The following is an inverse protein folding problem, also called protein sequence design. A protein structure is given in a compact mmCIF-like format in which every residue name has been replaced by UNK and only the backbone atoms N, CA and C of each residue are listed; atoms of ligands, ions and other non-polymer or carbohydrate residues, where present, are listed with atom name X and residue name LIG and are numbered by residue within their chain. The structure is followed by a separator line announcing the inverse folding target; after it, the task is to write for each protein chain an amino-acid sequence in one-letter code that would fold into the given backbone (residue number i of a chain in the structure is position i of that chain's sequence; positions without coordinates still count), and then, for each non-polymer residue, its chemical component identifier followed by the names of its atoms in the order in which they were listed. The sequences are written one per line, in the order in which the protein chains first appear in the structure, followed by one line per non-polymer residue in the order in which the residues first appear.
data_IF_307804627302
#
_entry.id   IF_307804627302
#
_cell.length_a   1.000
_cell.length_b   1.000
_cell.length_c   1.000
_cell.angle_alpha   90.00
_cell.angle_beta   90.00
_cell.angle_gamma   90.00
#
_symmetry.space_group_name_H-M   'P 1'
#
loop_
_entity.id
_entity.type
_entity.pdbx_description
1 polymer ?
#
# COMPACT_ATOMS: atom_id res chain seq x y z
N UNK A 1 -0.42 37.58 -22.48
CA UNK A 1 -1.16 37.30 -21.00
C UNK A 1 -2.31 37.04 -21.56
N UNK A 2 -1.95 35.29 -21.32
CA UNK A 2 -3.77 34.46 -21.53
C UNK A 2 -3.54 33.86 -20.48
N UNK A 3 -5.21 33.57 -19.91
CA UNK A 3 -5.63 33.02 -18.29
C UNK A 3 -5.31 31.63 -18.14
N UNK A 4 -4.66 31.69 -17.37
CA UNK A 4 -4.28 29.92 -16.77
C UNK A 4 -4.79 29.93 -15.77
N UNK A 5 -6.41 29.93 -15.74
CA UNK A 5 -7.42 29.21 -14.67
C UNK A 5 -8.18 28.15 -14.79
N UNK A 6 -7.59 27.29 -15.45
CA UNK A 6 -8.17 26.24 -15.61
C UNK A 6 -8.00 24.52 -15.24
N UNK A 7 -7.01 24.37 -14.30
CA UNK A 7 -6.38 23.56 -13.87
C UNK A 7 -6.64 23.29 -12.21
N UNK A 8 -7.88 23.78 -11.88
CA UNK A 8 -7.97 23.79 -10.16
C UNK A 8 -9.21 22.84 -10.61
N UNK A 9 -9.44 22.02 -11.04
CA UNK A 9 -10.95 21.32 -11.37
C UNK A 9 -10.23 19.78 -11.53
N UNK A 10 -9.32 18.73 -10.57
CA UNK A 10 -9.41 17.49 -10.32
C UNK A 10 -8.96 16.95 -9.09
N UNK A 11 -9.53 17.52 -7.92
CA UNK A 11 -9.61 17.11 -6.65
C UNK A 11 -11.01 17.18 -6.30
N UNK A 12 -12.04 16.74 -7.19
CA UNK A 12 -13.15 16.60 -6.57
C UNK A 12 -13.01 14.72 -5.85
N UNK A 13 -13.06 14.93 -4.68
CA UNK A 13 -13.01 14.15 -3.48
C UNK A 13 -14.14 12.99 -4.25
N UNK A 14 -13.44 12.03 -4.25
CA UNK A 14 -13.95 10.19 -4.89
C UNK A 14 -15.24 10.67 -4.01
N UNK A 15 -16.25 10.62 -4.30
CA UNK A 15 -17.54 10.62 -3.61
C UNK A 15 -17.46 9.95 -2.87
N UNK A 16 -17.94 10.10 -1.25
CA UNK A 16 -17.93 9.58 -0.10
C UNK A 16 -18.48 8.12 -0.65
N UNK A 17 -17.44 7.23 -0.42
CA UNK A 17 -18.32 5.81 -0.70
C UNK A 17 -19.47 5.65 -0.24
N UNK A 18 -20.12 5.49 -1.41
CA UNK A 18 -21.79 5.63 -1.95
C UNK A 18 -22.13 4.65 -0.75
N UNK A 19 -22.75 4.46 0.19
CA UNK A 19 -24.01 3.12 0.86
C UNK A 19 -23.17 2.29 0.90
N UNK A 20 -21.99 1.82 1.14
CA UNK A 20 -21.94 0.17 2.01
C UNK A 20 -22.47 0.14 3.29
N UNK A 21 -23.64 1.17 3.75
CA UNK A 21 -23.79 1.03 4.73
C UNK A 21 -25.54 1.42 4.32
N UNK A 22 -25.99 1.21 2.98
CA UNK A 22 -27.48 0.79 2.45
C UNK A 22 -28.03 0.01 3.15
N UNK A 23 -28.24 0.46 4.29
CA UNK A 23 -29.05 -0.79 5.66
C UNK A 23 -30.52 -0.34 4.81
N UNK A 24 -30.77 -1.29 3.95
CA UNK A 24 -31.86 -1.75 3.57
C UNK A 24 -33.32 -1.91 4.71
N UNK A 25 -33.86 -1.09 4.99
CA UNK A 25 -34.98 -0.28 6.02
C UNK A 25 -35.70 -1.82 6.41
N UNK A 26 -35.68 -2.75 5.64
CA UNK A 26 -36.05 -4.32 5.82
C UNK A 26 -34.99 -5.34 6.13
N UNK A 27 -33.62 -4.81 6.55
CA UNK A 27 -32.77 -5.67 7.45
C UNK A 27 -32.93 -5.11 8.73
N UNK A 28 -32.76 -3.81 9.13
CA UNK A 28 -33.71 -3.24 10.44
C UNK A 28 -34.48 -3.70 10.90
N UNK A 29 -35.79 -3.55 10.21
CA UNK A 29 -36.91 -4.47 10.55
C UNK A 29 -37.01 -5.61 10.67
N UNK A 30 -36.07 -6.51 10.04
CA UNK A 30 -36.30 -8.05 10.16
C UNK A 30 -35.13 -8.77 11.42
N UNK A 31 -34.33 -7.66 11.78
CA UNK A 31 -33.41 -7.97 12.89
C UNK A 31 -33.69 -7.43 13.99
N UNK A 32 -34.91 -6.16 14.21
CA UNK A 32 -35.85 -6.23 15.19
C UNK A 32 -36.74 -6.95 15.99
N UNK A 33 -37.23 -7.80 14.73
CA UNK A 33 -38.47 -8.50 14.92
C UNK A 33 -37.43 -9.94 15.18
N UNK A 34 -36.52 -10.63 14.99
CA UNK A 34 -35.67 -11.40 15.30
C UNK A 34 -34.98 -11.29 16.40
N UNK A 35 -34.52 -10.14 16.68
CA UNK A 35 -34.34 -9.80 18.12
C UNK A 35 -35.47 -9.78 19.29
N UNK A 36 -36.44 -9.46 18.85
CA UNK A 36 -37.76 -9.83 19.63
C UNK A 36 -38.04 -10.71 19.98
N UNK A 37 -38.06 -11.71 19.47
CA UNK A 37 -38.19 -13.47 18.97
C UNK A 37 -37.22 -13.88 19.92
N UNK A 38 -36.18 -13.78 20.36
CA UNK A 38 -35.01 -14.21 20.52
C UNK A 38 -34.80 -13.64 22.16
N UNK A 39 -35.48 -12.95 22.71
CA UNK A 39 -35.72 -12.05 24.03
C UNK A 39 -35.98 -13.25 25.18
N UNK A 40 -36.46 -14.08 24.95
CA UNK A 40 -36.83 -15.08 25.23
C UNK A 40 -36.29 -16.43 25.40
N UNK A 41 -35.03 -16.67 24.55
CA UNK A 41 -34.50 -18.11 24.40
C UNK A 41 -33.11 -17.54 25.49
N UNK A 42 -32.76 -19.16 25.77
CA UNK A 42 -31.52 -19.25 26.66
C UNK A 42 -30.18 -19.01 25.86
N UNK A 43 -29.58 -18.00 26.46
CA UNK A 43 -28.09 -18.12 25.83
C UNK A 43 -27.20 -19.03 25.92
N UNK A 44 -26.55 -19.25 25.08
CA UNK A 44 -25.73 -20.77 25.13
C UNK A 44 -24.42 -20.16 25.55
N UNK A 45 -23.11 -21.04 25.35
CA UNK A 45 -22.11 -20.45 25.65
C UNK A 45 -21.25 -19.59 24.84
N UNK A 46 -22.05 -19.21 23.55
CA UNK A 46 -21.78 -18.75 22.53
C UNK A 46 -22.91 -17.73 22.19
N UNK A 47 -23.31 -16.89 23.40
CA UNK A 47 -24.44 -16.03 23.15
C UNK A 47 -25.77 -16.75 22.83
N UNK A 48 -26.59 -15.34 22.13
CA UNK A 48 -28.09 -15.50 21.71
C UNK A 48 -27.99 -16.54 20.40
N UNK A 49 -28.88 -16.93 19.50
CA UNK A 49 -28.75 -17.06 18.30
C UNK A 49 -29.04 -16.12 17.79
N UNK A 50 -29.55 -14.77 18.04
CA UNK A 50 -29.44 -13.81 17.61
C UNK A 50 -27.77 -12.84 17.50
N UNK A 51 -26.86 -13.14 19.01
CA UNK A 51 -25.98 -12.86 19.06
C UNK A 51 -24.88 -13.47 17.74
N UNK A 52 -25.48 -14.56 17.65
CA UNK A 52 -24.39 -15.59 16.43
C UNK A 52 -24.88 -14.61 15.17
N UNK A 53 -26.01 -14.21 15.17
CA UNK A 53 -26.13 -14.08 13.57
C UNK A 53 -25.84 -12.44 13.47
N UNK A 54 -25.97 -11.79 14.18
CA UNK A 54 -25.63 -10.35 14.34
C UNK A 54 -24.34 -10.33 13.98
N UNK A 55 -23.05 -11.27 14.72
CA UNK A 55 -22.21 -11.60 14.31
C UNK A 55 -21.31 -12.08 12.90
N UNK A 56 -22.32 -13.29 12.57
CA UNK A 56 -22.19 -13.53 11.40
C UNK A 56 -22.64 -12.45 10.02
N UNK A 57 -23.13 -11.63 10.12
CA UNK A 57 -23.71 -10.51 9.12
C UNK A 57 -22.70 -9.52 9.21
N UNK A 58 -22.00 -9.22 10.68
CA UNK A 58 -21.28 -8.46 10.81
C UNK A 58 -19.78 -8.41 10.27
N UNK A 59 -19.52 -10.00 10.42
CA UNK A 59 -17.79 -10.30 9.64
C UNK A 59 -18.27 -10.74 7.83
N UNK A 60 -19.37 -10.67 7.79
CA UNK A 60 -19.84 -11.14 5.97
C UNK A 60 -19.68 -9.70 5.39
N UNK A 61 -20.01 -8.76 6.12
CA UNK A 61 -20.05 -6.95 5.69
C UNK A 61 -18.73 -6.85 5.75
N UNK A 62 -17.76 -6.96 6.52
CA UNK A 62 -16.10 -6.61 7.06
C UNK A 62 -16.08 -7.63 5.73
N UNK A 63 -15.73 -8.93 5.48
CA UNK A 63 -15.26 -9.51 4.41
C UNK A 63 -15.95 -8.78 3.27
N UNK A 64 -16.76 -8.29 3.03
CA UNK A 64 -17.19 -7.35 1.71
C UNK A 64 -16.40 -6.01 1.64
N UNK A 65 -16.27 -5.58 2.83
CA UNK A 65 -15.62 -4.39 2.59
C UNK A 65 -13.90 -4.57 2.06
N UNK A 66 -13.72 -5.14 2.56
CA UNK A 66 -12.15 -5.83 2.16
C UNK A 66 -11.79 -6.37 0.82
N UNK A 67 -12.65 -6.74 0.40
CA UNK A 67 -12.90 -7.39 -1.11
C UNK A 67 -13.26 -6.44 -2.19
N UNK A 68 -13.80 -5.70 -1.43
CA UNK A 68 -14.23 -4.26 -2.54
C UNK A 68 -12.86 -3.50 -2.55
N UNK A 69 -12.31 -3.41 -1.70
CA UNK A 69 -11.08 -2.69 -1.44
C UNK A 69 -10.00 -3.21 -2.29
N UNK A 70 -9.92 -4.36 -2.23
CA UNK A 70 -8.84 -5.09 -2.94
C UNK A 70 -9.43 -4.83 -4.62
N UNK A 71 -10.71 -5.49 -5.15
CA UNK A 71 -10.78 -4.95 -5.99
C UNK A 71 -10.37 -3.71 -6.85
N UNK A 72 -10.97 -2.73 -6.01
CA UNK A 72 -10.59 -1.38 -6.07
C UNK A 72 -9.05 -0.70 -6.02
N UNK A 73 -8.17 -1.43 -5.69
CA UNK A 73 -6.68 -1.37 -5.74
C UNK A 73 -6.01 -2.76 -6.09
N UNK A 74 -6.81 -3.41 -7.15
CA UNK A 74 -6.32 -4.78 -7.98
C UNK A 74 -5.22 -3.38 -8.63
N UNK A 75 -5.62 -2.89 -9.90
CA UNK A 75 -4.72 -1.89 -10.46
C UNK A 75 -3.24 -1.59 -9.81
N UNK A 76 -3.91 -0.79 -8.84
CA UNK A 76 -2.48 0.14 -8.60
C UNK A 76 -1.81 -0.59 -7.61
N UNK A 77 -1.87 -1.74 -6.66
CA UNK A 77 -1.14 -2.46 -6.24
C UNK A 77 0.01 -3.23 -7.42
N UNK A 78 -0.96 -3.69 -8.44
CA UNK A 78 -0.40 -4.88 -9.76
C UNK A 78 1.15 -3.47 -9.65
N UNK A 79 0.82 -2.28 -10.44
CA UNK A 79 1.74 -1.22 -11.07
C UNK A 79 2.57 -1.13 -9.52
N UNK A 80 2.52 -1.27 -8.29
CA UNK A 80 3.53 -1.00 -6.97
C UNK A 80 4.28 -1.69 -7.04
N UNK A 81 4.02 -2.98 -7.52
CA UNK A 81 4.64 -4.51 -7.67
C UNK A 81 5.62 -4.30 -8.77
N UNK A 82 5.40 -3.99 -9.96
CA UNK A 82 5.73 -4.07 -11.26
C UNK A 82 7.08 -2.89 -11.33
N UNK A 83 6.49 -1.77 -10.92
CA UNK A 83 7.58 -0.67 -10.74
C UNK A 83 8.89 -1.05 -9.41
N UNK A 84 8.41 -1.34 -8.71
CA UNK A 84 9.24 -1.66 -7.68
C UNK A 84 9.97 -2.62 -7.85
N UNK A 85 9.99 -3.85 -8.62
CA UNK A 85 10.84 -4.80 -9.22
C UNK A 85 11.82 -4.35 -10.37
N UNK A 86 10.98 -2.99 -11.35
CA UNK A 86 11.95 -2.42 -12.24
C UNK A 86 12.73 -1.51 -11.28
N UNK A 87 12.51 -0.54 -10.17
CA UNK A 87 13.47 0.14 -9.46
C UNK A 87 14.61 -0.90 -8.55
N UNK A 88 14.47 -2.02 -8.29
CA UNK A 88 15.39 -3.15 -7.91
C UNK A 88 16.02 -3.50 -8.90
N UNK A 89 15.92 -3.67 -10.09
CA UNK A 89 16.32 -4.35 -11.42
C UNK A 89 17.79 -2.63 -11.58
N UNK A 90 16.86 -1.27 -11.61
CA UNK A 90 17.72 -0.35 -11.99
C UNK A 90 18.90 -0.46 -11.13
N UNK A 91 18.58 -0.59 -9.57
CA UNK A 91 19.80 -0.72 -9.39
C UNK A 91 20.89 -1.58 -9.27
N UNK A 92 20.28 -2.72 -9.64
CA UNK A 92 21.57 -3.87 -10.21
C UNK A 92 22.61 -3.35 -11.04
N UNK A 93 21.46 -2.61 -12.54
CA UNK A 93 21.81 -2.27 -13.52
C UNK A 93 23.08 -0.88 -13.38
N UNK A 94 22.86 -0.19 -12.69
CA UNK A 94 23.65 1.07 -11.74
C UNK A 94 25.13 0.37 -11.37
N UNK A 95 24.90 -1.27 -10.28
CA UNK A 95 25.89 -0.93 -10.05
C UNK A 95 26.97 -1.96 -10.87
N UNK A 96 26.19 -2.76 -11.87
CA UNK A 96 27.09 -3.38 -13.16
C UNK A 96 27.64 -2.38 -13.86
N UNK A 97 27.16 -1.04 -14.12
CA UNK A 97 28.16 -0.36 -14.81
C UNK A 97 28.93 0.90 -13.92
N UNK A 98 28.57 0.68 -12.62
CA UNK A 98 30.03 1.47 -11.69
C UNK A 98 31.23 0.57 -11.32
N UNK A 99 30.82 -1.12 -11.60
CA UNK A 99 31.88 -2.15 -11.96
C UNK A 99 32.80 -2.11 -13.17
N UNK A 100 31.70 -1.73 -14.27
CA UNK A 100 32.80 -2.01 -15.76
C UNK A 100 33.38 -0.56 -15.55
N UNK A 101 32.63 0.62 -15.29
CA UNK A 101 34.30 2.15 -14.95
C UNK A 101 34.99 1.70 -14.10
N UNK A 102 35.04 0.92 -12.50
CA UNK A 102 36.03 0.49 -11.50
C UNK A 102 37.15 -0.41 -12.38
N UNK A 103 36.32 -1.64 -13.45
CA UNK A 103 37.34 -2.49 -14.36
C UNK A 103 38.15 -1.72 -15.64
N UNK A 104 37.61 -0.11 -15.66
CA UNK A 104 38.25 0.39 -17.04
C UNK A 104 39.35 0.74 -17.26
N UNK A 105 40.39 -0.41 -17.91
CA UNK A 105 41.45 -0.19 -17.54
C UNK A 105 42.23 1.48 -18.05
N UNK A 106 43.49 1.41 -16.96
CA UNK A 106 44.09 2.75 -17.39
C UNK A 106 44.64 2.79 -18.63
N UNK A 107 44.69 4.05 -19.71
CA UNK A 107 45.49 4.11 -20.74
C UNK A 107 46.72 3.73 -20.99
N UNK A 108 47.48 2.51 -21.61
CA UNK A 108 48.48 2.56 -21.77
C UNK A 108 49.01 3.32 -22.38
N UNK A 109 49.66 4.70 -22.18
CA UNK A 109 50.35 5.46 -22.40
C UNK A 109 52.15 5.29 -23.03
N UNK A 110 52.51 4.07 -22.18
CA UNK A 110 53.90 3.89 -22.82
C UNK A 110 54.32 2.77 -23.91
N UNK A 111 53.25 2.20 -24.43
CA UNK A 111 53.84 0.89 -25.41
C UNK A 111 53.39 1.55 -26.53
N UNK A 112 54.17 1.48 -27.72
CA UNK A 112 54.42 1.84 -29.02
C UNK A 112 54.36 0.79 -30.06
N UNK A 113 52.99 0.39 -30.69
CA UNK A 113 52.65 -0.61 -31.46
C UNK A 113 53.29 -0.52 -32.85
N UNK A 114 53.68 -1.71 -33.26
CA UNK A 114 55.06 -1.77 -34.80
C UNK A 114 54.32 -0.77 -36.21
N UNK A 115 53.19 -0.70 -36.01
CA UNK A 115 52.31 0.33 -37.11
C UNK A 115 52.58 1.69 -36.52
N UNK A 116 53.27 2.02 -35.03
CA UNK A 116 52.99 3.78 -34.66
C UNK A 116 54.42 4.14 -34.14
N UNK A 117 55.46 3.59 -35.25
CA UNK A 117 56.85 3.53 -34.99
C UNK A 117 57.03 5.21 -35.64
N UNK A 118 56.47 5.51 -36.56
CA UNK A 118 56.45 6.53 -37.59
C UNK A 118 55.58 7.87 -37.01
N UNK A 119 54.96 7.57 -36.33
CA UNK A 119 53.65 8.90 -35.57
C UNK A 119 54.77 9.22 -33.96
N UNK A 120 53.93 10.80 -34.16
CA UNK A 120 54.63 11.56 -32.73
C UNK A 120 53.83 10.90 -31.58
N UNK A 121 55.01 10.14 -30.32
CA UNK A 121 54.79 9.92 -29.40
C UNK A 121 53.70 10.62 -28.22
N UNK A 122 53.85 12.09 -28.77
CA UNK A 122 52.44 12.95 -28.15
C UNK A 122 51.36 13.20 -28.66
N UNK A 123 51.03 12.60 -30.05
CA UNK A 123 49.78 12.50 -31.20
C UNK A 123 49.27 11.53 -30.33
N UNK A 124 50.51 9.85 -30.76
CA UNK A 124 49.45 8.92 -29.92
C UNK A 124 49.25 8.86 -28.42
N UNK A 125 49.77 9.39 -27.81
CA UNK A 125 49.13 9.47 -26.07
C UNK A 125 48.00 10.42 -26.21
N UNK A 126 47.77 11.61 -26.91
CA UNK A 126 46.74 12.68 -26.63
C UNK A 126 45.56 11.60 -27.24
N UNK A 127 45.73 10.48 -28.37
CA UNK A 127 44.92 9.65 -28.73
C UNK A 127 44.21 8.45 -27.79
N UNK A 128 45.12 8.31 -27.16
CA UNK A 128 44.76 6.99 -26.19
C UNK A 128 43.66 7.67 -24.95
N UNK A 129 44.26 8.46 -24.59
CA UNK A 129 43.72 9.52 -23.23
C UNK A 129 41.94 10.18 -23.87
N UNK A 130 42.01 10.46 -25.01
CA UNK A 130 40.72 10.33 -25.74
C UNK A 130 39.93 9.44 -25.73
N UNK A 131 40.54 8.12 -26.12
CA UNK A 131 39.95 6.75 -26.37
C UNK A 131 39.27 6.40 -25.13
N UNK A 132 40.29 6.32 -24.40
CA UNK A 132 39.93 6.21 -23.08
C UNK A 132 38.73 7.33 -22.45
N UNK A 133 38.97 8.52 -22.27
CA UNK A 133 38.05 9.52 -21.99
C UNK A 133 36.61 9.41 -22.74
N UNK A 134 36.54 9.44 -23.57
CA UNK A 134 35.22 8.53 -24.79
C UNK A 134 34.67 7.35 -23.97
N UNK A 135 35.27 6.11 -23.83
CA UNK A 135 34.81 5.63 -23.34
C UNK A 135 33.87 5.33 -21.34
N UNK A 136 35.11 5.90 -20.70
CA UNK A 136 34.73 6.61 -19.30
C UNK A 136 33.54 7.37 -19.08
N UNK A 137 33.35 8.27 -19.94
CA UNK A 137 32.31 9.47 -20.42
C UNK A 137 31.04 8.55 -21.10
N UNK A 138 31.21 7.74 -21.84
CA UNK A 138 29.92 6.84 -22.47
C UNK A 138 29.27 6.06 -21.09
N UNK A 139 30.01 4.86 -20.60
CA UNK A 139 29.79 4.41 -19.35
C UNK A 139 29.53 5.75 -17.75
N UNK A 140 29.72 6.57 -17.91
CA UNK A 140 28.96 8.20 -16.79
C UNK A 140 27.98 8.23 -17.21
N UNK A 141 27.60 8.54 -18.67
CA UNK A 141 26.41 9.06 -19.38
C UNK A 141 25.39 7.95 -19.23
N UNK A 142 25.67 6.25 -19.78
CA UNK A 142 24.77 5.29 -18.84
C UNK A 142 24.15 5.22 -17.63
N UNK A 143 25.10 5.19 -16.90
CA UNK A 143 24.73 5.39 -15.14
C UNK A 143 23.95 6.52 -14.70
N UNK A 144 24.19 7.82 -15.06
CA UNK A 144 23.36 8.76 -14.77
C UNK A 144 21.97 8.59 -15.64
N UNK A 145 21.88 8.08 -16.48
CA UNK A 145 20.41 7.65 -17.48
C UNK A 145 19.91 6.91 -16.59
N UNK A 146 20.45 5.99 -16.25
CA UNK A 146 19.93 4.66 -15.14
C UNK A 146 19.57 5.29 -13.66
N UNK A 147 20.56 5.91 -13.33
CA UNK A 147 19.81 6.87 -12.17
C UNK A 147 18.72 7.69 -12.21
N UNK A 148 18.27 8.49 -13.39
CA UNK A 148 17.39 9.49 -13.46
C UNK A 148 16.05 8.57 -14.39
N UNK A 149 16.51 7.17 -14.55
CA UNK A 149 15.49 6.09 -14.57
C UNK A 149 14.31 5.99 -13.20
N UNK A 150 15.77 5.41 -12.29
CA UNK A 150 15.76 4.79 -11.41
C UNK A 150 14.66 5.97 -10.06
N UNK A 151 15.26 7.04 -10.36
CA UNK A 151 14.68 8.23 -9.20
C UNK A 151 13.40 8.21 -10.22
N UNK A 152 12.95 8.64 -10.91
CA UNK A 152 11.65 8.36 -11.91
C UNK A 152 10.55 7.68 -11.55
N UNK A 153 11.06 5.99 -11.40
CA UNK A 153 10.25 5.28 -11.13
C UNK A 153 10.41 5.19 -9.64
N UNK A 154 11.43 5.68 -8.66
CA UNK A 154 11.22 5.57 -7.29
C UNK A 154 9.93 6.41 -6.86
N UNK A 155 9.77 8.05 -7.36
CA UNK A 155 8.77 8.76 -7.28
C UNK A 155 7.45 7.85 -7.53
N UNK A 156 7.08 7.31 -8.99
CA UNK A 156 6.29 7.04 -9.17
C UNK A 156 5.65 5.66 -8.14
N UNK A 157 6.59 4.82 -7.56
CA UNK A 157 6.47 3.75 -6.59
C UNK A 157 5.99 4.39 -5.26
N UNK A 158 6.55 6.37 -5.12
CA UNK A 158 6.03 6.95 -3.90
C UNK A 158 4.31 6.71 -3.73
N UNK A 159 4.24 7.27 -4.82
CA UNK A 159 2.77 7.87 -5.43
C UNK A 159 1.85 6.80 -5.05
N UNK A 160 2.06 5.59 -5.75
CA UNK A 160 1.31 4.48 -5.70
C UNK A 160 1.14 4.04 -4.56
N UNK A 161 2.51 3.77 -3.45
CA UNK A 161 2.30 3.56 -2.27
C UNK A 161 1.32 3.93 -0.98
N UNK A 162 1.38 5.56 -1.96
CA UNK A 162 0.57 6.45 -0.58
C UNK A 162 -1.16 6.67 -1.34
N UNK A 163 -1.42 6.49 -2.28
CA UNK A 163 -2.52 6.18 -2.98
C UNK A 163 -3.07 4.30 -2.51
N UNK A 164 -2.43 3.57 -2.39
CA UNK A 164 -2.94 1.97 -2.08
C UNK A 164 -2.77 2.11 -0.10
N UNK A 165 -2.02 3.32 0.40
CA UNK A 165 -2.08 3.33 2.04
C UNK A 165 -3.33 3.79 2.52
N UNK A 166 -3.63 5.22 1.62
CA UNK A 166 -4.92 5.92 2.05
C UNK A 166 -6.57 5.06 1.88
N UNK A 167 -6.81 4.52 0.25
CA UNK A 167 -7.38 3.37 0.55
C UNK A 167 -7.71 2.72 1.43
N UNK A 168 -6.50 1.88 2.11
CA UNK A 168 -6.30 0.77 2.77
C UNK A 168 -6.93 1.36 4.45
N UNK A 169 -6.69 2.58 4.72
CA UNK A 169 -6.88 3.09 6.12
C UNK A 169 -7.80 3.80 5.81
N UNK A 170 -8.41 4.31 4.71
CA UNK A 170 -10.35 4.70 4.23
C UNK A 170 -11.02 3.34 4.54
N UNK A 171 -11.11 2.07 4.39
CA UNK A 171 -11.35 0.79 4.48
C UNK A 171 -11.41 0.28 6.04
N UNK A 172 -9.77 0.71 6.66
CA UNK A 172 -10.09 0.21 8.09
C UNK A 172 -10.88 1.39 8.99
N UNK A 173 -11.15 2.33 8.07
CA UNK A 173 -12.12 3.28 8.64
C UNK A 173 -13.86 3.04 9.04
N UNK A 174 -13.73 2.68 7.93
CA UNK A 174 -15.23 2.06 7.11
C UNK A 174 -15.33 0.67 7.87
N UNK A 175 -14.68 -0.21 8.07
CA UNK A 175 -14.62 -1.66 9.01
C UNK A 175 -14.75 -1.09 10.54
N UNK A 176 -13.91 -0.27 11.21
CA UNK A 176 -14.48 0.44 12.60
C UNK A 176 -15.72 1.41 12.74
N UNK A 177 -15.94 1.68 11.78
CA UNK A 177 -17.84 2.33 11.96
C UNK A 177 -18.75 1.18 11.92
N UNK A 178 -18.61 0.25 10.88
CA UNK A 178 -19.45 -0.96 10.93
C UNK A 178 -19.12 -1.87 11.84
N UNK A 179 -18.10 -2.04 12.95
CA UNK A 179 -17.95 -2.49 13.99
C UNK A 179 -18.61 -1.80 15.22
N UNK A 180 -18.41 -0.60 15.42
CA UNK A 180 -19.48 0.11 16.18
C UNK A 180 -20.65 0.69 16.11
N UNK A 181 -21.44 0.43 15.10
CA UNK A 181 -22.51 -0.13 14.95
C UNK A 181 -23.54 -0.76 15.32
N UNK A 182 -22.52 -2.19 14.92
CA UNK A 182 -22.89 -3.86 15.73
C UNK A 182 -22.65 -3.95 16.80
N UNK A 183 -21.77 -3.34 17.43
CA UNK A 183 -21.49 -3.43 19.02
C UNK A 183 -22.88 -2.63 19.92
N UNK A 184 -22.92 -1.14 19.26
CA UNK A 184 -24.37 -0.42 19.38
C UNK A 184 -25.15 -1.43 19.79
N UNK A 185 -25.21 -2.20 18.37
CA UNK A 185 -26.80 -2.73 18.29
C UNK A 185 -26.96 -3.75 19.08
N UNK A 186 -25.76 -4.76 19.86
CA UNK A 186 -25.70 -5.37 20.20
C UNK A 186 -25.72 -5.17 21.91
N UNK A 187 -25.34 -4.07 22.19
CA UNK A 187 -25.68 -3.95 23.37
C UNK A 187 -27.27 -2.97 23.68
N UNK A 188 -27.71 -2.92 22.34
CA UNK A 188 -29.29 -2.18 22.85
C UNK A 188 -29.45 -3.41 22.82
N UNK A 189 -30.00 -4.29 22.19
CA UNK A 189 -30.30 -5.90 22.39
C UNK A 189 -30.14 -6.67 23.65
N UNK A 190 -28.94 -6.63 24.29
CA UNK A 190 -28.74 -6.82 26.14
C UNK A 190 -29.49 -5.82 26.90
N UNK A 191 -29.59 -4.85 26.72
CA UNK A 191 -30.37 -4.29 27.68
C UNK A 191 -31.69 -4.22 27.47
N UNK A 192 -32.36 -4.50 26.58
CA UNK A 192 -33.66 -5.06 26.11
C UNK A 192 -33.67 -6.38 26.56
N UNK A 193 -33.17 -7.09 26.85
CA UNK A 193 -33.35 -8.34 27.62
C UNK A 193 -33.37 -8.25 28.28
N UNK A 194 -31.67 -7.67 29.51
CA UNK A 194 -31.71 -7.63 31.15
C UNK A 194 -33.12 -6.84 31.58
N UNK A 195 -34.21 -6.01 30.83
CA UNK A 195 -34.97 -5.07 31.21
C UNK A 195 -36.09 -6.15 31.17
N UNK A 196 -36.30 -7.07 30.66
CA UNK A 196 -37.30 -8.25 30.15
C UNK A 196 -37.25 -9.13 31.60
N UNK A 197 -36.72 -8.49 33.06
CA UNK A 197 -36.82 -10.10 33.53
C UNK A 197 -36.08 -10.94 33.48
N UNK A 198 -35.70 -11.45 32.38
CA UNK A 198 -35.29 -13.03 31.80
C UNK A 198 -33.45 -12.99 31.49
N UNK A 199 -33.30 -12.38 32.20
CA UNK A 199 -31.47 -12.16 32.20
C UNK A 199 -31.12 -13.04 33.85
N UNK A 200 -30.40 -14.33 33.76
CA UNK A 200 -30.17 -15.08 35.04
C UNK A 200 -29.61 -13.90 35.81
N UNK A 201 -29.68 -14.21 37.04
CA UNK A 201 -28.60 -13.22 38.09
C UNK A 201 -26.66 -13.10 38.11
N UNK A 202 -26.62 -14.16 37.38
CA UNK A 202 -24.99 -14.37 37.05
C UNK A 202 -24.58 -13.55 35.88
N UNK A 203 -25.57 -13.17 34.94
CA UNK A 203 -25.39 -12.11 33.95
C UNK A 203 -25.41 -10.90 34.07
N UNK A 204 -26.05 -9.59 35.18
CA UNK A 204 -25.52 -8.80 35.63
C UNK A 204 -24.09 -7.84 34.95
N UNK A 205 -23.34 -8.95 35.71
CA UNK A 205 -21.85 -7.87 34.96
C UNK A 205 -21.42 -7.88 34.04
N UNK A 206 -21.94 -8.43 33.00
CA UNK A 206 -21.48 -9.02 31.15
C UNK A 206 -22.33 -7.87 30.69
N UNK A 207 -21.01 -6.88 30.90
CA UNK A 207 -21.41 -5.72 29.82
C UNK A 207 -21.47 -6.26 28.27
N UNK A 208 -22.08 -6.45 27.32
CA UNK A 208 -22.12 -6.75 26.05
C UNK A 208 -20.84 -6.86 25.79
N UNK A 209 -19.64 -7.74 25.42
CA UNK A 209 -18.30 -7.45 24.60
C UNK A 209 -18.19 -7.18 23.62
N UNK A 210 -17.66 -5.80 23.23
CA UNK A 210 -17.43 -5.15 21.97
C UNK A 210 -17.00 -6.54 21.06
N UNK A 211 -17.71 -6.30 19.51
CA UNK A 211 -17.25 -7.30 18.93
C UNK A 211 -16.09 -7.06 18.65
N UNK A 212 -15.33 -8.56 17.94
CA UNK A 212 -14.24 -8.48 17.54
C UNK A 212 -13.33 -7.58 17.08
N UNK A 213 -12.16 -7.20 16.69
CA UNK A 213 -11.85 -6.07 15.80
C UNK A 213 -11.66 -7.17 14.45
N UNK A 214 -11.08 -6.81 13.13
CA UNK A 214 -10.90 -7.54 12.33
C UNK A 214 -9.31 -8.02 12.36
N UNK A 215 -9.00 -8.87 12.06
CA UNK A 215 -7.54 -9.00 12.05
C UNK A 215 -6.94 -8.05 10.92
N UNK A 216 -7.47 -7.91 10.08
CA UNK A 216 -6.61 -7.15 8.77
C UNK A 216 -6.77 -5.73 9.22
N UNK A 217 -7.65 -5.09 9.67
CA UNK A 217 -7.33 -3.72 10.06
C UNK A 217 -6.31 -3.35 11.09
N UNK A 218 -5.62 -4.62 11.72
CA UNK A 218 -4.58 -4.55 12.76
C UNK A 218 -3.13 -4.88 12.00
N UNK A 219 -3.25 -5.09 10.96
CA UNK A 219 -2.65 -5.84 9.94
C UNK A 219 -1.51 -4.40 8.93
N UNK A 220 -0.30 -4.15 8.35
CA UNK A 220 0.17 -3.38 7.74
C UNK A 220 -0.32 -3.96 6.22
N UNK A 221 -0.32 -2.83 5.69
CA UNK A 221 -1.51 -2.96 4.41
C UNK A 221 -1.05 -4.06 3.38
N UNK A 222 -1.79 -5.40 3.24
CA UNK A 222 -1.42 -6.43 2.54
C UNK A 222 -1.48 -6.30 0.98
N UNK A 223 -1.32 -5.38 0.39
CA UNK A 223 -1.43 -4.48 -1.05
C UNK A 223 0.27 -4.23 -1.39
N UNK A 224 1.17 -3.00 -0.14
CA UNK A 224 1.91 -2.90 -0.27
C UNK A 224 2.93 -3.86 -0.39
N UNK A 225 4.09 -4.10 -1.07
CA UNK A 225 5.39 -5.08 -1.08
C UNK A 225 6.31 -5.13 -0.01
N UNK A 226 6.14 -6.52 0.49
CA UNK A 226 7.18 -6.44 1.77
C UNK A 226 8.17 -5.96 2.03
N UNK A 227 8.97 -5.21 3.17
CA UNK A 227 10.77 -4.15 2.92
C UNK A 227 10.01 -3.36 2.08
N UNK A 228 9.27 -2.63 0.97
CA UNK A 228 8.99 -1.69 0.31
C UNK A 228 9.47 -0.46 1.36
N UNK A 229 9.38 -0.32 2.51
CA UNK A 229 9.30 0.84 3.47
C UNK A 229 10.65 0.86 3.96
N UNK A 230 11.51 -0.17 4.21
CA UNK A 230 12.74 -0.39 4.44
C UNK A 230 13.70 0.13 2.89
N UNK A 231 13.45 -0.51 1.81
CA UNK A 231 14.46 -0.08 0.82
C UNK A 231 14.16 1.15 0.25
N UNK A 232 13.22 1.93 0.13
CA UNK A 232 12.85 3.06 -0.91
C UNK A 232 13.19 4.50 0.30
N UNK A 233 12.91 4.22 1.31
CA UNK A 233 12.84 5.21 2.05
C UNK A 233 14.67 5.38 3.09
N UNK A 234 15.24 4.42 3.19
CA UNK A 234 16.94 4.61 3.54
C UNK A 234 17.41 5.04 2.63
N UNK A 235 16.76 5.34 1.12
CA UNK A 235 17.85 5.56 -0.20
C UNK A 235 17.33 7.13 -0.03
N UNK A 236 15.94 7.61 -0.13
CA UNK A 236 15.59 9.10 -0.04
C UNK A 236 16.30 9.71 1.23
N UNK A 237 16.99 9.02 2.23
CA UNK A 237 18.13 9.94 3.32
C UNK A 237 19.28 10.29 3.25
N UNK A 238 19.47 9.12 1.99
CA UNK A 238 20.92 9.18 1.45
C UNK A 238 20.85 9.74 0.15
N UNK A 239 20.23 10.35 -0.25
CA UNK A 239 20.62 11.22 -1.33
C UNK A 239 20.48 12.75 -0.81
N UNK A 240 19.74 13.20 0.28
CA UNK A 240 19.43 13.75 0.92
C UNK A 240 20.84 14.53 1.71
N UNK A 241 21.96 13.66 1.95
CA UNK A 241 23.18 14.24 2.86
C UNK A 241 24.51 14.12 1.50
#
# INVERSE_FOLDING_TARGET
MRNDRTDRRRHRSRRRVEHALSLDPVFYVADGAAGRLDRGAPAGPDGTAWEQRLLATYRENDQRILARTADALAREARELREQYGHWVRLGREIDAVEARIGELPEPVLAAVGNGERHLDEAAIKARRLREHDAALGALQDEARRLRDERSAVQERCVTLRATVAEEFELACEVSERLRWFYTRRRATYTRARQRAGRATPLDVTTQAAPLPTAAWTTQPCPWVPAGFDRTITMEVEADVR
#
